data_IF_739867163107
#
_entry.id   IF_739867163107
#
_cell.length_a   1.000
_cell.length_b   1.000
_cell.length_c   1.000
_cell.angle_alpha   90.00
_cell.angle_beta   90.00
_cell.angle_gamma   90.00
#
_symmetry.space_group_name_H-M   'P 1'
#
loop_
_entity.id
_entity.type
_entity.pdbx_description
1 polymer ?
#
# COMPACT_ATOMS: atom_id res chain seq x y z
N UNK A 1 -25.78 19.92 46.41
CA UNK A 1 -26.26 19.43 44.85
C UNK A 1 -25.00 19.59 44.01
N UNK A 2 -24.96 18.03 43.65
CA UNK A 2 -24.38 17.84 42.41
C UNK A 2 -24.72 18.09 41.28
N UNK A 3 -24.49 19.47 40.61
CA UNK A 3 -25.25 19.21 39.01
C UNK A 3 -25.05 18.16 37.86
N UNK A 4 -25.78 17.18 37.99
CA UNK A 4 -25.70 16.37 36.86
C UNK A 4 -25.84 17.17 35.45
N UNK A 5 -24.67 17.19 35.02
CA UNK A 5 -24.46 17.59 33.26
C UNK A 5 -25.33 16.60 32.71
N UNK A 6 -26.53 17.53 31.78
CA UNK A 6 -26.67 16.56 31.01
C UNK A 6 -26.23 15.65 30.21
N UNK A 7 -26.11 14.74 30.18
CA UNK A 7 -25.32 13.61 28.69
C UNK A 7 -25.66 14.24 27.55
N UNK A 8 -24.95 14.62 26.72
CA UNK A 8 -24.54 14.86 25.64
C UNK A 8 -24.74 13.35 24.73
N UNK A 9 -25.90 13.35 24.27
CA UNK A 9 -25.89 12.05 23.08
C UNK A 9 -25.89 12.06 21.95
N UNK A 10 -25.37 13.43 21.62
CA UNK A 10 -24.43 13.27 20.51
C UNK A 10 -23.20 13.14 20.22
N UNK A 11 -22.61 13.39 21.73
CA UNK A 11 -21.22 13.21 21.37
C UNK A 11 -20.68 11.66 22.05
N UNK A 12 -21.86 11.27 22.89
CA UNK A 12 -22.02 9.81 23.40
C UNK A 12 -22.10 9.23 22.18
N UNK A 13 -22.88 9.20 21.08
CA UNK A 13 -23.20 8.32 19.67
C UNK A 13 -21.65 8.67 18.91
N UNK A 14 -21.31 9.66 18.97
CA UNK A 14 -19.69 9.83 18.38
C UNK A 14 -19.07 9.22 18.96
N UNK A 15 -18.89 8.94 20.34
CA UNK A 15 -17.60 8.45 20.73
C UNK A 15 -18.31 6.58 20.49
N UNK A 16 -19.15 6.24 20.60
CA UNK A 16 -19.71 4.77 19.86
C UNK A 16 -18.88 4.87 18.61
N UNK A 17 -19.82 5.18 17.55
CA UNK A 17 -19.01 5.19 16.26
C UNK A 17 -18.12 5.24 16.09
N UNK A 18 -17.42 6.26 16.71
CA UNK A 18 -15.53 6.33 16.58
C UNK A 18 -14.85 4.61 17.23
N UNK A 19 -15.93 4.30 18.76
CA UNK A 19 -15.01 2.98 18.61
C UNK A 19 -15.36 1.73 17.91
N UNK A 20 -16.82 2.05 17.39
CA UNK A 20 -16.83 0.38 16.35
C UNK A 20 -16.24 0.54 15.36
N UNK A 21 -15.58 1.80 14.39
CA UNK A 21 -14.79 1.86 13.64
C UNK A 21 -13.50 1.48 13.92
N UNK A 22 -12.94 1.96 14.99
CA UNK A 22 -11.39 1.37 15.28
C UNK A 22 -11.42 0.08 15.61
N UNK A 23 -11.99 -0.53 16.18
CA UNK A 23 -12.52 -2.31 15.90
C UNK A 23 -12.66 -3.16 14.63
N UNK A 24 -13.41 -2.36 13.80
CA UNK A 24 -13.63 -2.51 12.26
C UNK A 24 -12.09 -2.94 11.76
N UNK A 25 -11.06 -1.74 11.82
CA UNK A 25 -10.28 -1.47 11.32
C UNK A 25 -9.58 -2.36 11.69
N UNK A 26 -9.11 -2.63 13.05
CA UNK A 26 -7.97 -3.13 13.78
C UNK A 26 -8.75 -4.94 13.11
N UNK A 27 -9.83 -5.68 13.12
CA UNK A 27 -10.01 -6.75 12.65
C UNK A 27 -9.64 -6.82 10.82
N UNK A 28 -10.03 -6.15 10.37
CA UNK A 28 -9.67 -5.83 8.87
C UNK A 28 -8.01 -6.11 8.31
N UNK A 29 -7.53 -5.24 9.38
CA UNK A 29 -5.80 -5.20 9.79
C UNK A 29 -5.50 -6.64 10.30
N UNK A 30 -5.62 -7.35 10.91
CA UNK A 30 -5.50 -8.86 11.28
C UNK A 30 -5.59 -9.81 9.77
N UNK A 31 -6.94 -9.56 8.91
CA UNK A 31 -6.93 -9.96 8.04
C UNK A 31 -6.04 -9.62 6.78
N UNK A 32 -5.95 -8.40 6.32
CA UNK A 32 -4.89 -7.65 5.48
C UNK A 32 -3.33 -8.41 6.22
N UNK A 33 -2.89 -8.76 7.65
CA UNK A 33 -1.79 -9.50 7.92
C UNK A 33 -1.98 -10.86 7.58
N UNK A 34 -2.96 -11.77 7.62
CA UNK A 34 -3.01 -12.65 6.69
C UNK A 34 -2.64 -13.17 5.67
N UNK A 35 -3.30 -12.05 4.73
CA UNK A 35 -3.34 -12.05 3.61
C UNK A 35 -1.89 -12.10 3.03
N UNK A 36 -1.39 -11.15 3.59
CA UNK A 36 0.10 -10.93 3.39
C UNK A 36 0.85 -11.96 3.83
N UNK A 37 1.10 -12.37 4.74
CA UNK A 37 1.77 -14.22 4.95
C UNK A 37 1.29 -14.94 3.87
N UNK A 38 -0.19 -15.17 3.73
CA UNK A 38 -0.06 -16.10 2.70
C UNK A 38 0.47 -16.39 1.78
N UNK A 39 0.43 -15.11 1.28
CA UNK A 39 1.52 -14.64 -0.16
C UNK A 39 2.81 -14.67 -0.33
N UNK A 40 2.98 -14.21 1.08
CA UNK A 40 4.79 -13.84 1.12
C UNK A 40 5.70 -14.38 0.15
N UNK A 41 5.50 -15.75 0.09
CA UNK A 41 6.58 -16.62 -0.25
C UNK A 41 6.33 -16.75 -1.87
N UNK A 42 5.08 -16.46 -2.60
CA UNK A 42 4.80 -16.10 -4.29
C UNK A 42 5.64 -14.81 -4.57
N UNK A 43 4.97 -13.78 -3.35
CA UNK A 43 5.87 -12.55 -3.68
C UNK A 43 7.21 -12.48 -3.80
N UNK A 44 8.02 -13.18 -2.75
CA UNK A 44 9.32 -13.37 -2.81
C UNK A 44 10.25 -14.50 -4.37
N UNK A 45 9.55 -15.03 -4.61
CA UNK A 45 9.45 -16.02 -6.02
C UNK A 45 9.14 -14.86 -6.83
N UNK A 46 8.33 -14.03 -6.90
CA UNK A 46 7.87 -13.31 -8.15
C UNK A 46 9.18 -11.77 -8.41
N UNK A 47 9.59 -12.09 -6.74
CA UNK A 47 10.68 -10.50 -7.13
C UNK A 47 12.25 -10.93 -7.08
N UNK A 48 12.44 -12.62 -6.62
CA UNK A 48 13.11 -13.16 -7.59
C UNK A 48 13.39 -12.84 -9.10
N UNK A 49 12.31 -13.58 -9.64
CA UNK A 49 11.98 -13.18 -11.40
C UNK A 49 11.65 -12.38 -12.01
N UNK A 50 11.20 -11.05 -11.26
CA UNK A 50 11.13 -9.69 -11.74
C UNK A 50 13.09 -9.58 -11.85
N UNK A 51 13.52 -9.71 -10.69
CA UNK A 51 14.99 -9.50 -11.04
C UNK A 51 16.06 -9.82 -11.67
N UNK A 52 15.92 -10.71 -12.20
CA UNK A 52 16.45 -11.47 -13.43
C UNK A 52 16.66 -10.72 -14.77
N UNK A 53 15.54 -9.87 -14.85
CA UNK A 53 15.25 -9.30 -16.27
C UNK A 53 16.55 -7.77 -16.21
N UNK A 54 16.99 -7.64 -14.80
CA UNK A 54 17.88 -6.73 -14.59
C UNK A 54 17.62 -5.51 -14.01
N UNK A 55 16.00 -5.27 -14.40
CA UNK A 55 15.61 -3.71 -13.88
C UNK A 55 15.55 -3.40 -12.06
N UNK A 56 15.68 -2.01 -11.96
CA UNK A 56 15.35 -1.77 -10.55
C UNK A 56 13.66 -1.67 -10.05
N UNK A 57 14.01 -1.88 -8.66
CA UNK A 57 12.43 -2.56 -8.33
C UNK A 57 11.87 -1.63 -7.41
N UNK A 58 11.26 -1.15 -7.03
CA UNK A 58 10.42 -0.64 -5.95
C UNK A 58 9.78 -1.41 -5.43
N UNK A 59 9.44 -1.65 -3.65
CA UNK A 59 8.71 -2.57 -3.18
C UNK A 59 8.13 -2.22 -2.00
N UNK A 60 7.16 -1.66 -2.15
CA UNK A 60 6.37 -1.37 -0.94
C UNK A 60 5.49 -2.13 -0.21
N UNK A 61 6.02 -2.07 1.05
CA UNK A 61 5.23 -2.84 2.15
C UNK A 61 4.72 -2.43 3.65
N UNK A 62 3.84 -2.41 3.84
CA UNK A 62 3.21 -1.77 4.86
C UNK A 62 3.57 -2.81 6.60
N UNK A 63 3.50 -4.02 6.35
CA UNK A 63 3.82 -4.72 8.17
C UNK A 63 5.58 -4.62 7.75
N UNK A 64 6.14 -4.25 9.43
CA UNK A 64 6.96 -4.90 9.25
C UNK A 64 7.68 -6.33 9.18
N UNK A 65 7.13 -7.03 9.49
CA UNK A 65 7.44 -8.80 9.44
C UNK A 65 7.68 -8.88 7.59
N UNK A 66 6.61 -8.00 6.80
CA UNK A 66 6.84 -8.59 5.14
C UNK A 66 7.90 -7.76 4.78
N UNK A 67 8.16 -6.41 5.58
CA UNK A 67 9.45 -5.92 5.10
C UNK A 67 10.73 -6.65 5.19
N UNK A 68 10.87 -7.27 6.78
CA UNK A 68 11.90 -7.81 6.59
C UNK A 68 11.98 -9.04 6.30
N UNK A 69 11.39 -9.74 5.94
CA UNK A 69 11.18 -11.01 5.46
C UNK A 69 11.50 -11.09 3.59
N UNK A 70 11.19 -9.42 3.18
CA UNK A 70 11.77 -8.82 1.93
C UNK A 70 13.52 -9.25 2.19
N UNK A 71 14.15 -8.44 3.13
CA UNK A 71 15.70 -8.46 3.37
C UNK A 71 16.29 -9.56 3.58
N UNK A 72 15.35 -10.44 4.33
CA UNK A 72 16.11 -11.66 4.71
C UNK A 72 16.55 -12.59 3.64
N UNK A 73 15.34 -12.58 2.51
CA UNK A 73 15.34 -12.89 1.23
C UNK A 73 16.57 -12.10 0.82
N UNK A 74 16.62 -11.01 0.55
CA UNK A 74 17.98 -9.70 -0.55
C UNK A 74 18.44 -9.20 0.60
N UNK A 75 19.31 -9.81 1.20
CA UNK A 75 19.76 -8.79 2.07
C UNK A 75 20.76 -7.75 1.53
N UNK A 76 21.09 -7.63 0.24
CA UNK A 76 21.72 -6.90 -0.18
C UNK A 76 21.03 -5.59 -1.02
N UNK A 77 19.73 -5.95 -0.90
CA UNK A 77 18.34 -5.06 -0.63
C UNK A 77 18.39 -3.97 0.07
N UNK A 78 18.05 -2.24 -0.87
CA UNK A 78 18.36 -0.94 0.04
C UNK A 78 16.81 -1.12 0.69
N UNK A 79 17.07 -0.24 1.76
CA UNK A 79 15.91 -0.22 2.43
C UNK A 79 15.31 1.43 2.79
N UNK A 80 14.22 2.25 2.88
CA UNK A 80 13.40 3.21 3.49
C UNK A 80 12.62 2.86 4.92
N UNK A 81 12.69 2.62 5.75
CA UNK A 81 11.64 2.59 6.55
C UNK A 81 12.35 4.01 7.70
N UNK A 82 10.69 3.29 8.34
CA UNK A 82 10.05 4.67 9.65
C UNK A 82 11.32 4.82 10.30
N UNK A 83 12.06 3.81 11.08
CA UNK A 83 12.97 3.80 12.03
C UNK A 83 14.42 4.46 11.65
N UNK A 84 14.40 4.33 9.99
CA UNK A 84 15.93 4.31 9.98
C UNK A 84 15.79 6.19 10.00
N UNK A 85 17.55 6.48 10.38
CA UNK A 85 17.78 8.36 10.18
C UNK A 85 17.56 8.70 8.95
N UNK A 86 17.29 10.38 8.96
CA UNK A 86 17.52 10.80 7.56
C UNK A 86 18.75 10.59 6.98
N UNK A 87 19.82 10.63 7.41
CA UNK A 87 20.97 10.51 6.88
C UNK A 87 20.93 8.78 5.93
N UNK A 88 20.70 7.79 6.55
CA UNK A 88 20.54 6.65 5.84
C UNK A 88 19.54 6.46 4.86
N UNK A 89 18.58 7.31 4.96
CA UNK A 89 17.27 7.29 3.71
C UNK A 89 18.67 7.87 3.10
N UNK A 90 19.01 8.74 3.04
CA UNK A 90 19.31 9.67 1.91
C UNK A 90 20.52 9.05 1.31
N UNK A 91 21.26 8.02 1.63
CA UNK A 91 22.35 7.07 0.97
C UNK A 91 21.24 6.45 0.73
N UNK A 92 20.53 5.25 0.77
CA UNK A 92 20.04 4.68 0.42
C UNK A 92 19.28 4.83 -1.11
N UNK A 93 18.56 6.17 -0.83
CA UNK A 93 17.97 7.08 -2.10
C UNK A 93 19.32 6.76 -2.98
N UNK A 94 20.37 8.00 -2.83
CA UNK A 94 21.77 7.82 -3.68
C UNK A 94 22.08 6.62 -4.21
N UNK A 95 22.15 5.85 -3.66
CA UNK A 95 22.79 4.16 -3.95
C UNK A 95 22.00 3.86 -4.72
N UNK A 96 20.24 3.69 -4.37
CA UNK A 96 19.70 3.05 -5.58
C UNK A 96 19.89 4.07 -7.02
N UNK A 97 19.69 5.17 -6.84
CA UNK A 97 20.24 6.10 -7.90
C UNK A 97 21.05 6.00 -8.84
N UNK A 98 22.36 5.31 -8.36
CA UNK A 98 23.55 4.84 -9.22
C UNK A 98 23.39 3.60 -10.22
N UNK A 99 23.71 4.07 -11.63
CA UNK A 99 23.18 3.23 -12.37
C UNK A 99 23.92 1.84 -12.08
N UNK A 100 25.37 1.96 -11.80
CA UNK A 100 26.52 1.39 -11.99
C UNK A 100 26.43 0.61 -10.61
N UNK A 101 26.04 0.83 -9.69
CA UNK A 101 26.04 0.23 -8.04
C UNK A 101 25.72 -1.40 -8.25
N UNK A 102 25.79 -1.91 -7.13
CA UNK A 102 25.89 -3.56 -6.70
C UNK A 102 24.58 -3.70 -7.31
N UNK A 103 24.36 -5.05 -8.02
CA UNK A 103 23.18 -5.99 -8.57
C UNK A 103 22.07 -5.72 -7.48
N UNK A 104 22.58 -6.16 -6.23
CA UNK A 104 21.50 -5.69 -5.00
C UNK A 104 20.97 -3.83 -4.27
N UNK A 105 21.36 -3.45 -5.30
CA UNK A 105 20.75 -2.40 -4.88
C UNK A 105 20.27 -1.41 -6.43
N UNK A 106 19.40 -2.90 -7.00
CA UNK A 106 18.48 -2.51 -7.69
C UNK A 106 17.02 -2.75 -7.32
N UNK A 107 17.28 -3.73 -6.13
CA UNK A 107 16.07 -3.50 -5.10
C UNK A 107 16.60 -2.47 -3.78
N UNK A 108 15.12 -2.08 -3.82
CA UNK A 108 14.80 -1.33 -2.78
C UNK A 108 13.56 -1.63 -2.43
N UNK A 109 13.32 -1.80 -0.82
CA UNK A 109 12.38 -1.99 0.27
C UNK A 109 11.97 -0.79 0.59
N UNK A 110 10.69 -0.15 0.60
CA UNK A 110 10.18 1.11 1.18
C UNK A 110 9.07 0.89 1.79
N UNK A 111 9.04 1.23 3.23
CA UNK A 111 7.41 1.40 4.34
C UNK A 111 6.60 2.20 3.14
N UNK A 112 5.43 2.02 3.07
CA UNK A 112 4.45 2.91 2.59
C UNK A 112 4.19 4.02 3.31
N UNK A 113 4.66 4.74 4.30
CA UNK A 113 3.98 5.60 5.05
C UNK A 113 5.55 6.23 4.39
N UNK A 114 6.42 5.93 4.37
CA UNK A 114 7.43 6.80 4.00
C UNK A 114 7.67 7.42 2.31
N UNK A 115 7.28 7.13 1.45
CA UNK A 115 6.52 7.47 0.31
C UNK A 115 5.96 8.60 0.20
N UNK A 116 5.23 9.13 2.02
CA UNK A 116 4.57 10.74 1.78
C UNK A 116 5.82 11.62 2.26
N UNK A 117 7.30 11.43 1.90
CA UNK A 117 8.29 11.89 2.88
C UNK A 117 8.94 12.66 1.81
N UNK A 118 8.62 12.52 0.25
CA UNK A 118 8.61 13.23 -0.68
C UNK A 118 10.27 12.84 -1.41
N UNK A 119 10.47 11.36 -1.28
CA UNK A 119 11.48 11.05 -2.02
C UNK A 119 11.28 10.90 -3.17
N UNK A 120 12.14 10.65 -4.03
CA UNK A 120 12.54 10.29 -5.51
C UNK A 120 13.30 9.20 -5.68
N UNK A 121 12.67 8.63 -6.58
CA UNK A 121 12.81 7.24 -6.96
C UNK A 121 12.78 6.59 -8.57
N UNK A 122 13.74 7.82 -9.21
CA UNK A 122 13.17 7.75 -10.84
C UNK A 122 14.32 6.80 -11.59
N UNK A 123 14.88 6.24 -11.15
CA UNK A 123 15.95 5.25 -11.80
C UNK A 123 14.64 4.09 -12.05
N UNK A 124 13.54 3.54 -11.05
CA UNK A 124 12.72 2.67 -11.30
C UNK A 124 11.55 3.21 -12.36
N UNK A 125 11.10 2.22 -13.40
CA UNK A 125 9.89 2.69 -14.20
C UNK A 125 9.06 1.30 -13.29
N UNK A 126 9.33 0.55 -12.23
CA UNK A 126 8.61 -0.69 -11.93
C UNK A 126 8.61 -0.23 -10.03
N UNK A 127 7.46 -0.44 -9.94
CA UNK A 127 7.05 -0.45 -8.50
C UNK A 127 6.17 -1.70 -8.40
N UNK A 128 6.37 -2.37 -6.81
CA UNK A 128 5.48 -3.42 -6.43
C UNK A 128 4.49 -2.85 -5.12
N UNK A 129 3.44 -3.41 -5.35
CA UNK A 129 2.89 -3.47 -3.89
C UNK A 129 2.85 -4.73 -3.50
N UNK A 130 3.65 -4.97 -1.83
CA UNK A 130 3.16 -6.19 -1.49
C UNK A 130 1.67 -6.48 -0.40
N UNK A 131 1.45 -4.86 -0.13
CA UNK A 131 -0.01 -4.72 0.44
C UNK A 131 -0.96 -3.51 0.16
N UNK A 132 -1.98 -3.57 0.28
CA UNK A 132 -2.58 -2.74 -0.18
C UNK A 132 -2.44 -1.36 0.99
N UNK A 133 -3.03 -0.34 1.36
CA UNK A 133 -3.15 0.79 1.89
C UNK A 133 -4.64 1.35 1.87
N UNK A 134 -5.12 2.11 2.67
CA UNK A 134 -6.57 2.12 2.45
C UNK A 134 -7.41 3.06 2.02
N UNK A 135 -6.35 4.19 1.08
CA UNK A 135 -6.94 4.82 0.33
C UNK A 135 -5.86 5.38 -0.60
N UNK A 136 -6.90 5.09 -1.92
CA UNK A 136 -6.45 5.46 -3.52
C UNK A 136 -4.71 6.30 -3.50
N UNK A 137 -4.79 7.56 -2.59
CA UNK A 137 -4.08 8.32 -2.54
C UNK A 137 -2.84 8.21 -1.86
N UNK A 138 -2.66 6.81 -1.32
CA UNK A 138 -1.52 6.43 -0.85
C UNK A 138 -0.72 5.34 -1.69
N UNK A 139 -1.39 5.07 -2.93
CA UNK A 139 -0.84 4.03 -4.02
C UNK A 139 -0.38 5.35 -4.93
N UNK A 140 -1.21 5.99 -5.16
CA UNK A 140 -0.83 7.32 -6.05
C UNK A 140 0.38 8.30 -5.45
N UNK A 141 0.73 8.81 -4.12
CA UNK A 141 1.81 8.88 -4.04
C UNK A 141 2.78 8.30 -4.30
N UNK A 142 2.66 7.03 -4.13
CA UNK A 142 4.12 5.78 -4.11
C UNK A 142 4.64 5.92 -5.52
N UNK A 143 3.60 5.74 -6.14
CA UNK A 143 4.01 5.58 -7.51
C UNK A 143 4.55 6.70 -8.02
N UNK A 144 4.44 7.98 -7.89
CA UNK A 144 4.64 8.98 -7.83
C UNK A 144 6.07 9.59 -7.34
N UNK A 145 6.61 8.70 -6.84
CA UNK A 145 7.94 8.62 -6.28
C UNK A 145 8.76 7.98 -7.38
N UNK A 146 8.27 7.55 -8.48
CA UNK A 146 9.00 6.58 -9.44
C UNK A 146 8.54 7.64 -10.67
N UNK A 147 7.29 8.37 -10.83
CA UNK A 147 6.92 9.51 -11.91
C UNK A 147 7.12 10.98 -11.43
N UNK A 148 8.48 11.12 -11.58
CA UNK A 148 9.01 12.45 -11.34
C UNK A 148 9.42 13.22 -12.73
N UNK A 149 9.52 14.26 -12.96
CA UNK A 149 10.72 15.31 -14.15
C UNK A 149 11.97 14.39 -13.60
N UNK A 150 12.61 13.59 -14.72
CA UNK A 150 13.45 13.28 -14.96
C UNK A 150 13.17 11.25 -15.53
N UNK A 151 12.12 10.98 -14.94
CA UNK A 151 11.69 9.69 -15.41
C UNK A 151 11.31 9.90 -17.40
N UNK A 152 11.94 8.65 -18.07
CA UNK A 152 11.77 8.87 -19.26
C UNK A 152 10.94 7.20 -20.13
N UNK A 153 10.66 6.38 -18.71
CA UNK A 153 9.55 5.32 -19.17
C UNK A 153 8.43 5.51 -18.77
N UNK A 154 7.55 4.81 -19.00
CA UNK A 154 5.89 4.74 -18.23
C UNK A 154 5.87 4.10 -17.14
N UNK A 155 6.28 4.49 -15.91
CA UNK A 155 6.31 3.76 -14.47
C UNK A 155 4.51 2.61 -14.79
N UNK A 156 5.21 1.50 -14.21
CA UNK A 156 4.28 0.14 -13.91
C UNK A 156 4.17 -0.14 -12.57
N UNK A 157 2.90 -0.07 -12.20
CA UNK A 157 2.91 -0.17 -10.82
C UNK A 157 2.41 -2.04 -11.05
N UNK A 158 2.81 -2.91 -9.79
CA UNK A 158 2.13 -3.85 -9.51
C UNK A 158 1.96 -4.60 -8.53
N UNK A 159 0.77 -5.11 -8.58
CA UNK A 159 -0.03 -5.37 -7.58
C UNK A 159 -0.14 -6.58 -7.38
N UNK A 160 0.36 -7.46 -6.05
CA UNK A 160 0.24 -8.45 -5.55
C UNK A 160 -0.38 -8.79 -4.51
N UNK A 161 -1.78 -9.59 -4.91
CA UNK A 161 -2.25 -9.80 -4.58
C UNK A 161 -3.13 -10.98 -3.97
N UNK A 162 -3.13 -11.58 -2.76
CA UNK A 162 -3.38 -13.03 -2.37
C UNK A 162 -5.04 -13.28 -3.03
N UNK A 163 -5.28 -14.25 -3.81
CA UNK A 163 -6.42 -14.54 -4.38
C UNK A 163 -7.44 -14.90 -2.96
N UNK A 164 -8.74 -15.25 -3.40
CA UNK A 164 -9.83 -15.47 -2.24
C UNK A 164 -9.15 -14.61 -0.75
N UNK A 165 -8.58 -13.83 -0.96
CA UNK A 165 -8.74 -12.87 0.28
C UNK A 165 -9.29 -11.35 0.31
N UNK A 166 -8.89 -10.77 1.54
CA UNK A 166 -9.08 -9.18 1.31
C UNK A 166 -8.79 -8.08 0.64
N UNK A 167 -7.85 -8.91 0.23
CA UNK A 167 -6.71 -8.10 -0.90
C UNK A 167 -7.23 -7.76 -2.41
N UNK A 168 -8.18 -9.02 -2.60
CA UNK A 168 -9.21 -9.08 -3.99
C UNK A 168 -10.27 -7.56 -3.50
N UNK A 169 -11.06 -7.82 -2.62
CA UNK A 169 -12.20 -6.67 -1.95
C UNK A 169 -11.61 -5.55 -2.37
N UNK A 170 -10.38 -5.17 -1.71
CA UNK A 170 -9.64 -4.51 -1.29
C UNK A 170 -9.40 -3.37 -2.51
N UNK A 171 -8.70 -4.08 -3.74
CA UNK A 171 -8.28 -3.54 -5.03
C UNK A 171 -9.06 -3.40 -5.66
N UNK A 172 -10.23 -4.22 -5.82
CA UNK A 172 -12.09 -3.53 -6.20
C UNK A 172 -11.87 -2.27 -6.07
N UNK A 173 -12.36 -2.10 -4.67
CA UNK A 173 -12.46 -0.89 -4.05
C UNK A 173 -11.87 0.02 -4.53
N UNK A 174 -10.82 -0.19 -4.25
CA UNK A 174 -9.42 0.99 -4.80
C UNK A 174 -9.48 1.48 -6.32
N UNK A 175 -9.85 0.62 -7.19
CA UNK A 175 -10.47 0.52 -8.59
C UNK A 175 -11.55 1.60 -9.02
N UNK A 176 -12.53 1.39 -8.05
CA UNK A 176 -14.22 1.83 -7.97
C UNK A 176 -13.64 3.38 -7.67
N UNK A 177 -12.77 3.79 -6.39
CA UNK A 177 -12.89 5.04 -5.99
C UNK A 177 -11.39 6.00 -7.27
N UNK A 178 -11.02 5.13 -7.81
CA UNK A 178 -9.75 6.02 -8.32
C UNK A 178 -10.89 6.48 -9.38
N UNK A 179 -11.81 5.24 -10.41
CA UNK A 179 -12.73 6.14 -11.27
C UNK A 179 -13.56 6.64 -10.91
N UNK A 180 -14.27 6.48 -9.33
CA UNK A 180 -15.28 7.94 -8.76
C UNK A 180 -14.41 9.14 -8.77
N UNK A 181 -13.30 8.77 -7.91
CA UNK A 181 -12.35 10.69 -8.06
C UNK A 181 -12.26 10.91 -9.32
N UNK A 182 -11.98 10.03 -10.78
CA UNK A 182 -11.65 11.07 -11.85
C UNK A 182 -12.86 11.10 -12.38
N UNK A 183 -13.88 10.72 -12.12
CA UNK A 183 -15.46 11.12 -12.42
C UNK A 183 -15.52 12.80 -12.02
N UNK A 184 -15.40 12.63 -10.47
CA UNK A 184 -15.38 14.09 -9.99
C UNK A 184 -15.01 15.04 -10.25
N UNK A 185 -13.92 15.11 -10.77
CA UNK A 185 -12.60 15.94 -11.03
C UNK A 185 -13.81 16.21 -12.52
N UNK A 186 -14.37 15.36 -13.73
CA UNK A 186 -15.33 15.45 -14.63
C UNK A 186 -16.79 16.34 -14.30
N UNK A 187 -16.81 16.79 -13.04
CA UNK A 187 -17.62 17.16 -12.69
C UNK A 187 -19.15 16.39 -12.06
N UNK A 188 -19.12 15.10 -11.91
CA UNK A 188 -20.43 14.50 -11.67
C UNK A 188 -19.88 13.87 -10.11
N UNK A 189 -21.12 14.80 -9.19
CA UNK A 189 -20.94 14.03 -7.86
C UNK A 189 -20.97 12.72 -7.56
N UNK A 190 -20.56 11.67 -6.61
CA UNK A 190 -21.02 10.83 -6.50
C UNK A 190 -20.50 10.59 -4.93
N UNK A 191 -21.33 9.38 -4.05
CA UNK A 191 -21.54 9.31 -2.66
C UNK A 191 -20.58 8.06 -2.13
N UNK A 192 -19.36 8.77 -1.71
CA UNK A 192 -18.02 7.70 -1.42
C UNK A 192 -18.90 7.56 -0.04
N UNK A 193 -18.84 6.26 0.22
CA UNK A 193 -18.58 5.06 0.76
C UNK A 193 -17.33 5.01 1.68
N UNK A 194 -16.56 5.56 2.53
CA UNK A 194 -15.65 5.11 2.87
C UNK A 194 -14.95 4.05 2.58
N UNK A 195 -14.02 3.25 2.56
CA UNK A 195 -13.56 1.97 2.19
C UNK A 195 -13.48 0.72 2.89
N UNK A 196 -13.07 1.03 3.88
CA UNK A 196 -13.53 0.08 5.08
C UNK A 196 -15.02 -0.26 4.95
N UNK A 197 -15.91 0.88 5.16
CA UNK A 197 -17.47 0.63 5.23
C UNK A 197 -17.82 -0.67 3.99
N UNK A 198 -17.14 0.06 3.02
CA UNK A 198 -17.29 -0.74 1.58
C UNK A 198 -16.81 -2.79 1.78
N UNK A 199 -15.92 -2.29 2.12
CA UNK A 199 -15.06 -3.68 2.74
C UNK A 199 -15.72 -4.68 3.52
N UNK A 200 -16.00 -4.01 4.57
CA UNK A 200 -17.45 -4.36 5.76
C UNK A 200 -18.32 -4.89 4.97
N UNK A 201 -19.10 -4.26 4.26
CA UNK A 201 -20.66 -4.41 3.53
C UNK A 201 -20.04 -5.76 2.63
N UNK A 202 -19.14 -5.55 1.72
CA UNK A 202 -18.74 -6.77 0.91
C UNK A 202 -18.72 -7.96 1.36
N UNK A 203 -18.08 -8.36 2.67
CA UNK A 203 -17.52 -9.26 3.57
C UNK A 203 -18.72 -10.01 4.35
N UNK A 204 -19.15 -9.33 4.67
CA UNK A 204 -20.86 -9.60 5.31
C UNK A 204 -21.68 -10.06 4.36
N UNK A 205 -21.71 -9.56 3.01
CA UNK A 205 -22.81 -9.65 2.56
C UNK A 205 -22.34 -11.21 1.51
N UNK A 206 -21.25 -11.82 1.21
CA UNK A 206 -20.66 -13.05 1.28
C UNK A 206 -20.32 -13.10 0.00
N UNK A 207 -20.34 -12.17 -0.43
CA UNK A 207 -19.82 -12.35 -1.85
C UNK A 207 -18.60 -13.22 -2.22
N UNK A 208 -18.52 -14.16 -2.85
CA UNK A 208 -17.02 -15.25 -3.11
C UNK A 208 -16.59 -14.11 -4.27
N UNK A 209 -15.22 -14.06 -3.47
CA UNK A 209 -14.03 -13.56 -4.51
C UNK A 209 -13.94 -13.80 -5.36
N UNK A 210 -14.72 -13.67 -6.34
CA UNK A 210 -14.69 -14.09 -7.86
C UNK A 210 -14.30 -13.26 -8.83
N UNK A 211 -13.09 -13.66 -9.10
CA UNK A 211 -11.92 -13.39 -10.72
C UNK A 211 -12.25 -11.51 -10.33
N UNK A 212 -10.94 -11.77 -10.34
CA UNK A 212 -9.60 -10.62 -10.62
C UNK A 212 -9.03 -11.08 -11.99
N UNK A 213 -9.46 -11.09 -13.13
CA UNK A 213 -8.50 -11.08 -14.20
C UNK A 213 -6.97 -9.90 -14.13
N UNK A 214 -5.81 -10.83 -14.48
CA UNK A 214 -5.17 -9.72 -14.33
C UNK A 214 -4.85 -9.39 -15.63
N UNK A 215 -4.77 -7.59 -15.11
CA UNK A 215 -4.92 -6.64 -15.71
C UNK A 215 -3.78 -6.18 -16.83
N UNK A 216 -3.15 -6.59 -17.40
CA UNK A 216 -1.50 -6.27 -18.49
C UNK A 216 -2.01 -4.86 -18.75
#
# INVERSE_FOLDING_TARGET
MLGQQPLDLSELNAKIAATLRAQRLAQLGTLQRLAARGKLAAALAWIDDFLASDEPLVVFARHVEVQRAVLDRFPEALHLFGEDSLERREAAIRAFQEADGPPGHRLIVCATRVAAQGITLTRASNVAFLELEWTPAMHDQAEDRCHRIGQRDAVTAWYLLAANTIDETMARLIQRKRATVAAVTDGRAIEDDGLVEGVVRELRDGRPFTHLRAVG
#
